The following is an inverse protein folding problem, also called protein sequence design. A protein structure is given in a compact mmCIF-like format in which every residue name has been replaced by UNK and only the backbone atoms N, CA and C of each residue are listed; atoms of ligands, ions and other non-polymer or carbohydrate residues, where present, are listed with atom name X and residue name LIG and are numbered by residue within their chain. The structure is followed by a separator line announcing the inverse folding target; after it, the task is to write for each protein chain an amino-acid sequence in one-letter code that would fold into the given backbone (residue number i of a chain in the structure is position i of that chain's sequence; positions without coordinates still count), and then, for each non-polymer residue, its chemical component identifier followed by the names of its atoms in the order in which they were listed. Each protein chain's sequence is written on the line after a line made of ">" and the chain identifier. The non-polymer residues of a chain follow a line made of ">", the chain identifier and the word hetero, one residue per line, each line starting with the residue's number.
data_IF_276152535318
#
_entry.id   IF_276152535318
#
_cell.length_a   1.000
_cell.length_b   1.000
_cell.length_c   1.000
_cell.angle_alpha   90.00
_cell.angle_beta   90.00
_cell.angle_gamma   90.00
#
_symmetry.space_group_name_H-M   'P 1'
#
loop_
_entity.id
_entity.type
_entity.pdbx_description
1 polymer ?
#
# COMPACT_ATOMS: atom_id res chain seq x y z
N UNK A 1 1.33 0.88 61.11
CA UNK A 1 0.43 0.08 60.36
C UNK A 1 0.73 0.04 59.39
N UNK A 2 1.33 -1.67 58.94
CA UNK A 2 1.87 -1.74 57.41
C UNK A 2 0.49 -2.05 56.42
N UNK A 3 0.39 -1.57 55.55
CA UNK A 3 -0.76 -1.94 54.48
C UNK A 3 0.15 -3.09 54.05
N UNK A 4 -0.71 -4.22 53.79
CA UNK A 4 -0.46 -5.04 52.75
C UNK A 4 -0.03 -4.96 51.05
N UNK A 5 0.81 -5.22 50.39
CA UNK A 5 0.68 -5.05 48.69
C UNK A 5 0.07 -5.96 47.92
N UNK A 6 -0.44 -6.88 48.40
CA UNK A 6 -1.35 -7.44 48.05
C UNK A 6 -2.99 -7.03 46.89
N UNK A 7 -3.53 -5.61 47.69
CA UNK A 7 -5.04 -5.17 47.26
C UNK A 7 -4.64 -4.95 45.82
N UNK A 8 -3.15 -4.13 45.58
CA UNK A 8 -3.29 -3.13 44.71
C UNK A 8 -3.02 -3.88 43.57
N UNK A 9 -2.20 -5.06 43.53
CA UNK A 9 -2.01 -6.30 42.70
C UNK A 9 -2.97 -6.48 41.95
N UNK A 10 -4.11 -6.96 43.07
CA UNK A 10 -5.62 -7.65 42.58
C UNK A 10 -6.38 -6.68 42.10
N UNK A 11 -6.46 -5.82 42.86
CA UNK A 11 -7.08 -4.46 41.86
C UNK A 11 -6.23 -4.07 40.24
N UNK A 12 -5.16 -4.50 39.60
CA UNK A 12 -4.50 -4.46 38.76
C UNK A 12 -4.71 -5.20 37.43
N UNK A 13 -5.37 -6.81 38.13
CA UNK A 13 -5.46 -7.83 37.53
C UNK A 13 -6.97 -7.69 37.04
N UNK A 14 -8.00 -6.68 37.62
CA UNK A 14 -9.28 -6.74 37.66
C UNK A 14 -9.67 -5.66 36.51
N UNK A 15 -8.71 -4.67 35.92
CA UNK A 15 -9.55 -3.77 35.20
C UNK A 15 -8.96 -4.27 33.78
N UNK A 16 -10.21 -4.42 33.11
CA UNK A 16 -10.18 -4.94 31.53
C UNK A 16 -9.74 -3.46 30.98
N UNK A 17 -8.47 -3.77 30.13
CA UNK A 17 -7.99 -2.55 29.07
C UNK A 17 -9.23 -2.34 28.30
N UNK A 18 -9.76 -2.62 27.72
CA UNK A 18 -10.95 -2.48 26.75
C UNK A 18 -11.63 -1.79 27.35
N UNK A 19 -12.41 -1.47 28.68
CA UNK A 19 -12.88 -0.92 29.12
C UNK A 19 -12.43 0.71 29.14
N UNK A 20 -11.14 0.82 29.89
CA UNK A 20 -10.17 1.96 29.47
C UNK A 20 -10.63 2.84 28.45
N UNK A 21 -10.14 1.83 27.76
CA UNK A 21 -10.47 2.37 25.91
C UNK A 21 -11.46 2.55 25.46
N UNK A 22 -12.31 2.27 26.03
CA UNK A 22 -13.90 2.94 25.28
C UNK A 22 -14.52 3.69 26.04
N UNK A 23 -14.36 3.97 27.16
CA UNK A 23 -14.38 5.30 28.20
C UNK A 23 -13.62 6.12 27.50
N UNK A 24 -12.27 5.98 26.80
CA UNK A 24 -11.84 7.20 25.98
C UNK A 24 -12.04 8.32 25.48
N UNK A 25 -12.59 9.80 25.85
CA UNK A 25 -13.02 10.74 24.74
C UNK A 25 -12.03 10.56 23.35
N UNK A 26 -12.82 10.33 22.60
CA UNK A 26 -12.23 10.45 21.18
C UNK A 26 -11.93 9.18 20.51
N UNK A 27 -12.31 7.65 21.04
CA UNK A 27 -12.23 6.51 20.80
C UNK A 27 -13.76 6.41 20.29
N UNK A 28 -13.87 5.81 19.02
CA UNK A 28 -15.22 5.59 17.72
C UNK A 28 -15.07 4.27 17.44
N UNK A 29 -14.15 3.59 17.72
CA UNK A 29 -14.02 1.91 18.19
C UNK A 29 -13.00 0.85 18.13
N UNK A 30 -12.42 0.16 19.14
CA UNK A 30 -11.87 -0.34 19.10
C UNK A 30 -11.92 -2.42 19.40
N UNK A 31 -10.80 -3.15 19.01
CA UNK A 31 -10.96 -4.71 19.12
C UNK A 31 -9.75 -4.60 19.52
N UNK A 32 -9.77 -6.17 20.55
CA UNK A 32 -8.46 -6.85 20.61
C UNK A 32 -8.18 -7.74 20.73
N UNK A 33 -6.78 -8.04 20.42
CA UNK A 33 -5.90 -9.62 19.36
C UNK A 33 -5.41 -10.08 20.79
N UNK A 34 -6.35 -11.41 20.15
CA UNK A 34 -5.11 -12.73 21.20
C UNK A 34 -4.18 -13.68 20.57
N UNK A 35 -3.63 -14.36 20.38
CA UNK A 35 -3.04 -15.19 19.53
C UNK A 35 -2.57 -16.49 20.42
N UNK A 36 -2.47 -17.28 19.85
CA UNK A 36 -2.65 -18.63 20.46
C UNK A 36 -2.34 -19.66 19.00
N UNK A 37 -1.87 -20.77 19.53
CA UNK A 37 -0.81 -21.77 18.48
C UNK A 37 -2.14 -23.33 18.82
N UNK A 38 -2.19 -23.35 17.35
CA UNK A 38 -3.52 -24.98 17.64
C UNK A 38 -2.91 -25.69 16.47
N UNK A 39 -2.91 -26.97 16.91
CA UNK A 39 -2.80 -28.05 15.40
C UNK A 39 -4.02 -28.20 14.55
N UNK A 40 -4.02 -27.82 13.34
CA UNK A 40 -4.93 -28.26 11.97
C UNK A 40 -5.12 -29.88 11.80
N UNK A 41 -5.58 -30.42 11.50
CA UNK A 41 -5.81 -31.67 10.85
C UNK A 41 -5.58 -31.40 9.61
N UNK A 42 -4.28 -32.19 8.84
CA UNK A 42 -3.52 -32.31 7.58
C UNK A 42 -2.63 -31.53 7.60
N UNK A 43 -2.18 -30.49 8.42
CA UNK A 43 -1.02 -29.49 8.20
C UNK A 43 0.03 -29.95 9.23
N UNK A 44 1.32 -30.20 9.17
CA UNK A 44 2.30 -30.53 10.10
C UNK A 44 2.80 -29.10 10.61
N UNK A 45 2.20 -29.56 12.01
CA UNK A 45 3.44 -28.31 13.22
C UNK A 45 2.38 -27.78 13.73
N UNK A 46 2.50 -26.58 14.25
CA UNK A 46 1.55 -25.84 15.05
C UNK A 46 1.35 -24.42 14.13
N UNK A 47 0.03 -24.32 13.90
CA UNK A 47 -1.11 -23.05 12.70
C UNK A 47 -0.81 -21.71 14.03
N UNK A 48 -0.85 -21.05 14.06
CA UNK A 48 -1.06 -19.94 14.44
C UNK A 48 -2.57 -19.26 14.20
N UNK A 49 -3.17 -19.16 15.66
CA UNK A 49 -4.63 -18.58 15.39
C UNK A 49 -4.23 -17.14 15.84
N UNK A 50 -5.05 -16.41 15.16
CA UNK A 50 -5.24 -14.76 15.87
C UNK A 50 -6.73 -14.57 16.09
N UNK A 51 -7.04 -14.18 17.49
CA UNK A 51 -8.71 -14.66 17.93
C UNK A 51 -9.01 -12.97 18.12
N UNK A 52 -10.39 -12.48 17.63
CA UNK A 52 -10.68 -10.83 17.75
C UNK A 52 -11.65 -11.30 18.41
N UNK A 53 -11.82 -9.59 19.24
CA UNK A 53 -12.71 -9.44 20.50
C UNK A 53 -12.87 -8.56 20.30
N UNK A 54 -14.31 -7.94 19.81
CA UNK A 54 -15.13 -7.08 19.11
C UNK A 54 -15.08 -7.19 17.89
N UNK A 55 -15.99 -6.05 16.91
CA UNK A 55 -15.55 -5.31 16.01
C UNK A 55 -14.36 -5.46 14.84
N UNK A 56 -13.59 -6.72 14.54
CA UNK A 56 -12.55 -6.05 13.67
C UNK A 56 -12.57 -5.89 12.30
N UNK A 57 -14.11 -5.53 11.52
CA UNK A 57 -14.66 -5.62 10.42
C UNK A 57 -13.91 -4.17 9.81
N UNK A 58 -13.53 -3.16 10.35
CA UNK A 58 -13.11 -1.86 10.39
C UNK A 58 -11.39 -2.10 9.91
N UNK A 59 -11.33 -3.08 10.29
CA UNK A 59 -9.54 -3.18 10.45
C UNK A 59 -8.63 -2.72 9.26
N UNK A 60 -9.78 -2.87 8.11
CA UNK A 60 -9.15 -2.65 6.50
C UNK A 60 -8.16 -3.86 5.95
N UNK A 61 -8.45 -5.40 6.30
CA UNK A 61 -7.72 -6.53 6.06
C UNK A 61 -8.35 -6.57 5.02
N UNK A 62 -7.30 -6.75 3.57
CA UNK A 62 -7.71 -7.14 2.71
C UNK A 62 -8.09 -8.18 1.74
N UNK A 63 -9.67 -8.50 1.60
CA UNK A 63 -9.95 -9.43 0.98
C UNK A 63 -9.84 -9.84 -0.02
N UNK A 64 -9.08 -11.14 -0.58
CA UNK A 64 -8.79 -11.95 -1.65
C UNK A 64 -10.42 -12.44 -2.40
N UNK A 65 -11.15 -13.14 -1.44
CA UNK A 65 -12.32 -13.65 -1.70
C UNK A 65 -13.07 -13.75 -0.53
N UNK A 66 -14.19 -14.62 -0.58
CA UNK A 66 -15.35 -14.91 0.41
C UNK A 66 -15.52 -13.48 1.00
N UNK A 67 -16.03 -13.18 2.19
CA UNK A 67 -15.87 -12.16 3.38
C UNK A 67 -15.41 -12.40 4.78
N UNK A 68 -15.51 -11.21 5.69
CA UNK A 68 -14.79 -10.90 6.55
C UNK A 68 -15.91 -11.90 7.87
N UNK A 69 -15.37 -11.92 9.48
CA UNK A 69 -16.03 -12.78 10.23
C UNK A 69 -16.98 -12.06 10.41
N UNK A 70 -18.30 -12.86 10.55
CA UNK A 70 -19.76 -12.21 11.42
C UNK A 70 -20.04 -12.68 12.38
N UNK A 71 -19.89 -13.57 12.54
CA UNK A 71 -20.16 -15.13 13.89
C UNK A 71 -19.30 -16.15 14.24
N UNK A 72 -19.49 -16.34 15.35
CA UNK A 72 -18.51 -17.12 16.06
C UNK A 72 -18.77 -18.51 15.72
N UNK A 73 -17.80 -19.25 14.96
CA UNK A 73 -17.67 -20.88 14.49
C UNK A 73 -17.11 -20.31 13.03
N UNK A 74 -16.79 -19.30 12.58
CA UNK A 74 -16.21 -18.40 10.97
C UNK A 74 -14.95 -18.50 11.18
N UNK A 75 -14.28 -18.94 9.98
CA UNK A 75 -12.29 -18.48 10.10
C UNK A 75 -12.35 -17.65 8.97
N UNK A 76 -11.17 -16.94 9.03
CA UNK A 76 -10.63 -16.19 7.37
C UNK A 76 -9.41 -16.59 7.45
N UNK A 77 -8.68 -17.00 6.42
CA UNK A 77 -7.62 -17.37 6.75
C UNK A 77 -6.82 -17.28 4.92
N UNK A 78 -5.38 -16.79 5.23
CA UNK A 78 -4.69 -16.27 4.30
C UNK A 78 -4.49 -17.18 3.07
N UNK A 79 -4.16 -16.75 1.33
CA UNK A 79 -3.86 -17.74 0.41
C UNK A 79 -3.27 -19.41 0.82
N UNK A 80 -2.13 -18.38 1.39
CA UNK A 80 -0.69 -20.08 1.74
C UNK A 80 -1.55 -20.59 2.31
N UNK A 81 -2.04 -20.50 3.76
CA UNK A 81 -2.82 -22.03 4.60
C UNK A 81 -3.66 -22.71 3.48
N UNK A 82 -4.49 -21.46 2.31
CA UNK A 82 -5.53 -22.58 1.10
C UNK A 82 -4.93 -23.73 0.59
N UNK A 83 -3.69 -23.00 0.44
CA UNK A 83 -2.70 -23.82 -0.62
C UNK A 83 -2.04 -24.88 -0.21
N UNK A 84 -1.31 -24.82 0.88
CA UNK A 84 -0.62 -25.66 2.02
C UNK A 84 -1.76 -26.79 2.41
N UNK A 85 -3.02 -26.61 2.34
CA UNK A 85 -4.11 -27.10 3.24
C UNK A 85 -4.98 -27.95 2.23
N UNK A 86 -4.78 -27.61 0.87
CA UNK A 86 -5.91 -28.12 -0.34
C UNK A 86 -7.58 -27.60 0.56
N UNK A 87 -7.34 -26.72 1.01
CA UNK A 87 -8.91 -26.01 1.44
C UNK A 87 -9.44 -25.18 0.44
N UNK A 88 -10.55 -25.03 0.73
CA UNK A 88 -11.60 -23.84 -0.11
C UNK A 88 -12.55 -22.68 0.50
N UNK A 89 -12.71 -21.84 0.52
CA UNK A 89 -13.38 -20.97 1.21
C UNK A 89 -15.02 -21.42 0.80
N UNK A 90 -15.85 -21.68 2.29
CA UNK A 90 -16.71 -22.10 1.85
C UNK A 90 -16.54 -24.35 3.04
N UNK A 91 -15.30 -24.13 3.70
CA UNK A 91 -14.63 -25.92 3.73
C UNK A 91 -15.05 -25.05 5.70
N UNK A 92 -14.73 -26.56 5.97
CA UNK A 92 -14.74 -26.73 7.57
C UNK A 92 -13.80 -27.30 8.29
N UNK A 93 -12.98 -26.89 9.09
CA UNK A 93 -11.76 -27.05 9.52
C UNK A 93 -11.55 -27.48 11.30
N UNK A 94 -10.96 -27.90 11.79
CA UNK A 94 -10.87 -28.05 13.06
C UNK A 94 -9.21 -27.99 13.48
N UNK A 95 -9.66 -27.24 14.45
CA UNK A 95 -8.30 -26.74 15.36
C UNK A 95 -8.43 -27.47 16.66
N UNK A 96 -7.30 -28.01 16.90
CA UNK A 96 -7.12 -28.56 17.86
C UNK A 96 -6.03 -28.17 18.66
N UNK A 97 -7.03 -27.19 19.30
CA UNK A 97 -6.41 -26.59 20.84
C UNK A 97 -5.83 -27.13 21.95
N UNK A 98 -5.71 -26.62 23.48
CA UNK A 98 -4.93 -27.22 24.55
C UNK A 98 -6.43 -28.11 25.57
N UNK A 99 -7.45 -27.74 25.41
CA UNK A 99 -8.42 -28.73 25.58
C UNK A 99 -9.24 -29.42 25.13
N UNK A 100 -10.13 -28.72 24.01
CA UNK A 100 -10.80 -29.70 23.34
C UNK A 100 -10.82 -28.75 21.91
N UNK A 101 -10.78 -29.91 21.03
CA UNK A 101 -11.08 -29.19 19.66
C UNK A 101 -12.21 -28.77 19.26
N UNK A 102 -12.31 -27.50 17.96
CA UNK A 102 -12.94 -26.65 17.88
C UNK A 102 -13.26 -26.75 15.75
N UNK A 103 -14.14 -26.94 15.94
CA UNK A 103 -14.76 -26.41 14.35
C UNK A 103 -15.14 -25.13 13.73
N UNK A 104 -14.57 -24.87 12.65
CA UNK A 104 -14.61 -23.17 12.50
C UNK A 104 -14.79 -23.55 10.34
N UNK A 105 -15.99 -22.84 10.08
CA UNK A 105 -16.17 -22.64 8.87
C UNK A 105 -15.08 -21.45 8.01
N UNK A 106 -14.69 -21.47 7.20
CA UNK A 106 -13.50 -20.28 6.49
C UNK A 106 -14.86 -20.22 5.56
N UNK A 107 -14.71 -18.61 5.75
CA UNK A 107 -15.49 -17.64 5.26
C UNK A 107 -15.46 -16.82 4.41
N UNK A 108 -13.82 -16.81 4.37
CA UNK A 108 -13.02 -15.48 3.37
C UNK A 108 -11.56 -16.02 2.97
N UNK A 109 -11.30 -15.49 1.88
CA UNK A 109 -9.23 -15.42 2.08
C UNK A 109 -8.86 -14.04 2.04
N UNK A 110 -8.29 -13.82 2.98
CA UNK A 110 -7.55 -12.88 3.30
C UNK A 110 -5.69 -12.25 3.00
N UNK A 111 -5.94 -11.08 2.16
CA UNK A 111 -4.07 -10.93 2.05
C UNK A 111 -3.06 -10.41 3.05
N UNK A 112 -2.70 -11.72 3.74
CA UNK A 112 -2.00 -11.76 5.18
C UNK A 112 -0.45 -12.20 4.82
N UNK A 113 0.67 -11.87 4.52
CA UNK A 113 1.79 -12.43 4.30
C UNK A 113 2.11 -12.98 5.31
N UNK A 114 1.88 -12.43 6.67
CA UNK A 114 2.41 -12.77 8.17
C UNK A 114 2.79 -14.92 8.22
N UNK A 115 3.41 -15.10 8.89
CA UNK A 115 3.93 -15.97 8.90
C UNK A 115 3.89 -17.26 7.96
N UNK A 116 4.03 -16.88 7.14
CA UNK A 116 4.42 -17.55 5.54
C UNK A 116 2.78 -17.77 4.79
N UNK A 117 2.12 -16.99 5.26
CA UNK A 117 0.33 -17.17 5.48
C UNK A 117 0.01 -18.28 6.05
N UNK A 118 0.67 -18.65 6.95
CA UNK A 118 0.00 -20.39 7.65
C UNK A 118 -0.30 -19.66 9.18
N UNK A 119 -1.79 -18.80 9.17
CA UNK A 119 -2.55 -18.38 10.31
C UNK A 119 -4.06 -18.46 9.96
N UNK A 120 -4.50 -18.85 11.21
CA UNK A 120 -6.04 -18.37 10.98
C UNK A 120 -6.71 -17.23 11.80
N UNK A 121 -7.34 -16.59 11.24
CA UNK A 121 -8.40 -15.82 12.15
C UNK A 121 -9.64 -16.24 12.52
N UNK A 122 -9.80 -15.67 13.68
CA UNK A 122 -11.32 -16.18 13.87
C UNK A 122 -11.99 -15.20 15.36
N UNK A 123 -13.02 -15.55 15.75
CA UNK A 123 -14.07 -14.39 16.46
C UNK A 123 -13.08 -15.07 17.89
N UNK A 124 -12.82 -14.38 18.93
CA UNK A 124 -12.63 -15.09 20.45
C UNK A 124 -13.55 -16.15 21.03
N UNK A 125 -14.49 -15.90 20.56
CA UNK A 125 -16.28 -16.60 21.08
C UNK A 125 -15.80 -17.97 20.71
N UNK A 126 -14.99 -18.33 19.67
CA UNK A 126 -14.82 -19.83 18.60
C UNK A 126 -14.36 -20.60 19.87
N UNK A 127 -13.27 -19.65 20.22
CA UNK A 127 -11.89 -20.68 20.78
C UNK A 127 -12.30 -20.74 22.18
N UNK A 128 -13.33 -19.99 22.91
CA UNK A 128 -13.52 -20.41 24.41
C UNK A 128 -13.05 -21.31 25.22
N UNK A 129 -14.03 -22.73 24.33
CA UNK A 129 -13.90 -23.81 24.57
C UNK A 129 -12.63 -24.58 24.51
N UNK A 130 -11.59 -24.44 23.35
CA UNK A 130 -9.99 -24.53 23.18
C UNK A 130 -9.20 -24.23 23.85
N UNK A 131 -9.49 -22.88 24.59
CA UNK A 131 -8.60 -21.65 24.97
C UNK A 131 -9.18 -21.43 26.04
N UNK A 132 -9.76 -21.19 26.93
CA UNK A 132 -10.49 -20.77 27.85
C UNK A 132 -9.34 -19.47 28.54
N UNK A 133 -8.39 -19.74 28.95
CA UNK A 133 -7.57 -18.18 29.36
C UNK A 133 -7.12 -17.33 28.08
N UNK A 134 -7.80 -17.48 26.84
CA UNK A 134 -7.28 -16.63 26.57
C UNK A 134 -7.66 -15.62 26.06
N UNK A 135 -6.62 -14.42 26.50
CA UNK A 135 -7.31 -12.85 26.93
C UNK A 135 -5.93 -12.14 25.68
N UNK A 136 -7.09 -10.87 25.24
CA UNK A 136 -6.58 -10.18 24.38
C UNK A 136 -4.99 -9.62 24.74
N UNK A 137 -4.30 -9.78 23.84
CA UNK A 137 -2.32 -8.82 24.36
C UNK A 137 -2.33 -7.93 23.37
N UNK A 138 -3.18 -7.55 22.25
CA UNK A 138 -3.17 -6.54 21.49
C UNK A 138 -4.29 -5.49 21.54
N UNK A 139 -4.43 -4.60 21.39
CA UNK A 139 -5.98 -3.49 21.40
C UNK A 139 -5.50 -2.58 20.07
N UNK A 140 -6.54 -2.40 19.42
CA UNK A 140 -6.64 -1.83 18.02
C UNK A 140 -7.59 -0.67 18.42
N UNK A 141 -7.25 0.54 18.13
CA UNK A 141 -7.87 1.67 18.40
C UNK A 141 -7.99 2.03 16.92
N UNK A 142 -9.28 2.73 16.68
CA UNK A 142 -10.07 3.96 15.55
C UNK A 142 -10.35 5.20 16.27
N UNK A 143 -9.88 6.45 15.90
CA UNK A 143 -10.62 7.27 16.67
C UNK A 143 -11.36 8.22 15.60
N UNK A 144 -11.95 9.55 16.32
CA UNK A 144 -13.04 10.07 15.48
C UNK A 144 -12.11 10.90 14.98
N UNK A 145 -12.57 10.92 13.77
CA UNK A 145 -12.49 12.19 12.39
C UNK A 145 -12.22 13.62 13.31
N UNK A 146 -10.94 13.74 13.11
CA UNK A 146 -10.42 15.29 13.27
C UNK A 146 -9.89 15.23 14.99
N UNK A 147 -9.72 13.90 15.65
CA UNK A 147 -9.37 13.83 16.64
C UNK A 147 -7.28 13.78 16.32
N UNK A 148 -6.71 14.43 17.11
CA UNK A 148 -5.23 13.88 16.83
C UNK A 148 -4.21 13.10 17.51
N UNK A 149 -4.16 12.11 16.61
CA UNK A 149 -3.82 10.94 17.42
C UNK A 149 -2.31 11.00 18.41
N UNK A 150 -1.47 12.08 18.33
CA UNK A 150 -0.49 12.19 19.90
C UNK A 150 -1.25 12.53 20.69
N UNK A 151 -2.10 13.51 20.83
CA UNK A 151 -2.76 14.08 21.95
C UNK A 151 -3.69 13.40 22.80
N UNK A 152 -4.40 12.06 22.00
CA UNK A 152 -5.10 11.25 22.36
C UNK A 152 -4.18 9.65 22.43
N UNK A 153 -3.66 9.75 22.22
CA UNK A 153 -2.15 8.47 22.84
C UNK A 153 -1.56 8.91 24.44
N UNK A 154 -1.57 10.16 24.17
CA UNK A 154 -0.57 10.90 25.41
C UNK A 154 -1.96 10.59 26.55
N UNK A 155 -3.01 10.97 26.20
CA UNK A 155 -4.02 10.92 27.02
C UNK A 155 -4.59 9.34 27.69
N UNK A 156 -4.66 8.40 26.89
CA UNK A 156 -4.76 7.12 26.94
C UNK A 156 -3.91 6.57 27.79
N UNK A 157 -2.25 7.26 27.16
CA UNK A 157 -1.03 6.95 28.36
C UNK A 157 -1.11 6.80 29.62
N UNK A 158 -1.69 7.57 30.19
CA UNK A 158 -1.76 8.09 31.44
C UNK A 158 -2.71 7.28 32.43
N UNK A 159 -4.10 6.54 31.50
CA UNK A 159 -4.78 5.58 32.11
C UNK A 159 -4.49 4.46 32.08
N UNK A 160 -3.34 3.94 31.13
CA UNK A 160 -2.77 2.71 30.76
C UNK A 160 -1.66 2.59 31.28
N UNK A 161 -0.74 3.26 31.89
CA UNK A 161 0.21 3.20 32.68
C UNK A 161 0.54 2.43 33.83
N UNK A 162 -0.58 2.49 34.97
CA UNK A 162 -0.52 1.83 35.73
C UNK A 162 -1.17 0.22 35.58
N UNK A 163 -1.62 0.03 34.57
CA UNK A 163 -1.89 -1.19 34.06
C UNK A 163 -0.22 -2.30 33.28
N UNK A 164 0.28 -1.37 33.35
CA UNK A 164 1.57 -1.77 32.72
C UNK A 164 1.62 -1.89 30.94
N UNK A 165 0.72 -1.28 30.41
CA UNK A 165 0.18 -0.86 29.29
C UNK A 165 0.40 0.31 28.51
N UNK A 166 1.04 0.30 27.08
CA UNK A 166 1.46 1.45 26.17
C UNK A 166 0.86 1.52 25.22
N UNK A 167 0.07 2.97 24.86
CA UNK A 167 -0.34 2.58 23.29
C UNK A 167 0.82 3.77 22.45
N UNK A 168 0.71 3.18 21.13
CA UNK A 168 1.39 3.99 20.24
C UNK A 168 0.63 4.02 18.91
N UNK A 169 0.92 5.54 18.20
CA UNK A 169 -0.20 6.01 17.02
C UNK A 169 0.77 4.95 15.56
N UNK A 170 0.17 4.08 15.45
CA UNK A 170 0.31 3.61 13.72
C UNK A 170 1.02 2.33 13.54
N UNK A 171 1.62 1.70 14.64
CA UNK A 171 2.44 0.83 14.53
C UNK A 171 3.48 0.73 15.29
N UNK A 172 4.47 -0.18 15.20
CA UNK A 172 5.83 -0.15 15.40
C UNK A 172 6.75 1.01 15.00
N UNK A 173 7.31 1.67 15.60
CA UNK A 173 8.27 3.00 15.35
C UNK A 173 9.31 2.25 14.25
N UNK A 174 9.87 0.94 14.18
CA UNK A 174 10.56 0.41 12.94
C UNK A 174 9.79 0.34 11.72
N UNK A 175 8.57 0.08 11.74
CA UNK A 175 7.19 -0.09 10.47
C UNK A 175 7.49 1.28 9.87
N UNK A 176 7.09 2.71 10.78
CA UNK A 176 7.58 3.84 9.76
C UNK A 176 8.68 3.99 9.34
N UNK A 177 10.04 3.99 9.78
CA UNK A 177 11.31 4.01 9.23
C UNK A 177 11.44 3.46 8.12
N UNK A 178 11.37 2.23 8.11
CA UNK A 178 11.26 1.43 7.03
C UNK A 178 10.31 1.62 6.12
N UNK A 179 9.30 2.27 6.56
CA UNK A 179 8.19 2.47 4.87
C UNK A 179 8.66 4.11 4.41
N UNK A 180 9.29 5.14 5.14
CA UNK A 180 9.97 5.98 4.81
C UNK A 180 11.10 5.69 4.27
N UNK A 181 11.76 4.79 4.31
CA UNK A 181 13.37 4.14 3.10
C UNK A 181 12.91 3.38 2.14
N UNK A 182 11.65 2.94 2.31
CA UNK A 182 11.33 2.26 0.94
C UNK A 182 10.80 3.26 0.42
N UNK A 183 9.89 4.27 0.31
CA UNK A 183 9.23 5.56 0.21
C UNK A 183 10.36 5.96 -0.72
N UNK A 184 11.06 6.77 0.06
CA UNK A 184 12.49 7.69 -0.22
C UNK A 184 12.99 7.49 -1.47
N UNK A 185 13.47 5.77 -1.51
CA UNK A 185 14.24 4.88 -2.09
C UNK A 185 13.44 5.07 -3.74
N UNK A 186 12.10 4.68 -3.95
CA UNK A 186 11.45 4.61 -4.47
C UNK A 186 11.13 5.62 -5.34
N UNK A 187 11.31 6.76 -4.66
CA UNK A 187 10.61 8.05 -5.37
C UNK A 187 12.19 8.65 -5.68
N UNK A 188 13.44 8.32 -5.31
CA UNK A 188 14.88 8.55 -5.97
C UNK A 188 14.96 7.40 -7.42
N UNK A 189 14.07 6.32 -7.42
CA UNK A 189 14.11 5.53 -8.23
C UNK A 189 13.55 5.93 -9.81
N UNK A 190 11.87 6.40 -9.07
CA UNK A 190 11.19 7.65 -10.03
C UNK A 190 11.87 8.72 -10.60
N UNK A 191 12.86 9.55 -9.89
CA UNK A 191 13.62 10.46 -10.63
C UNK A 191 14.41 10.25 -11.49
N UNK A 192 15.31 8.85 -11.00
CA UNK A 192 16.22 8.70 -12.08
C UNK A 192 15.64 8.61 -13.14
N UNK A 193 14.52 7.67 -13.14
CA UNK A 193 13.94 7.27 -14.91
C UNK A 193 13.43 8.61 -15.24
N UNK A 194 12.80 9.63 -14.26
CA UNK A 194 12.47 10.78 -15.13
C UNK A 194 13.60 11.48 -15.45
N UNK A 195 14.44 11.35 -15.43
CA UNK A 195 15.92 12.36 -15.52
C UNK A 195 16.50 11.80 -17.29
N UNK A 196 16.38 10.11 -16.86
CA UNK A 196 16.93 9.25 -17.93
C UNK A 196 15.73 9.68 -18.95
N UNK A 197 14.38 9.61 -18.98
CA UNK A 197 13.75 9.96 -20.12
C UNK A 197 13.39 11.02 -20.69
N UNK A 198 14.09 12.35 -19.96
CA UNK A 198 14.15 13.71 -20.05
C UNK A 198 15.19 13.73 -21.23
N UNK A 199 16.48 13.54 -20.93
CA UNK A 199 17.59 13.35 -21.20
C UNK A 199 17.16 12.53 -22.71
N UNK A 200 16.68 11.85 -23.17
CA UNK A 200 16.30 10.72 -24.07
C UNK A 200 15.50 11.58 -24.91
N UNK A 201 14.65 12.69 -24.44
CA UNK A 201 13.68 13.11 -25.17
C UNK A 201 14.32 14.81 -25.75
N UNK A 202 15.27 15.19 -24.79
CA UNK A 202 16.42 16.26 -25.33
C UNK A 202 16.94 15.87 -26.17
N UNK A 203 18.08 14.43 -26.30
CA UNK A 203 18.56 13.89 -27.17
C UNK A 203 18.08 13.52 -27.91
N UNK A 204 16.47 13.50 -28.35
CA UNK A 204 15.83 12.95 -29.96
C UNK A 204 15.17 14.57 -30.43
N UNK A 205 15.13 15.42 -29.48
CA UNK A 205 14.56 16.58 -30.54
C UNK A 205 15.64 17.59 -31.04
N UNK A 206 17.45 17.01 -30.33
CA UNK A 206 18.54 17.93 -30.61
C UNK A 206 19.15 17.08 -32.50
N UNK A 207 18.54 15.80 -32.14
CA UNK A 207 18.88 15.33 -33.24
C UNK A 207 18.52 15.59 -34.69
N UNK A 208 16.88 15.00 -34.31
CA UNK A 208 15.54 15.73 -35.28
C UNK A 208 16.01 17.22 -35.89
N UNK A 209 15.50 17.92 -34.95
CA UNK A 209 16.38 19.57 -35.28
C UNK A 209 17.78 19.63 -36.03
N UNK A 210 18.55 19.21 -35.68
CA UNK A 210 19.86 18.84 -36.74
C UNK A 210 19.28 17.97 -37.86
N UNK A 211 19.28 17.55 -38.13
CA UNK A 211 18.42 16.69 -39.77
C UNK A 211 17.76 17.90 -40.11
N UNK A 212 16.90 18.51 -40.08
CA UNK A 212 15.63 19.38 -40.54
C UNK A 212 16.70 21.02 -40.67
N UNK A 213 17.61 21.33 -40.14
CA UNK A 213 18.79 22.47 -40.04
C UNK A 213 18.54 23.02 -41.51
N UNK A 214 18.93 22.37 -42.48
CA UNK A 214 18.61 22.88 -44.20
C UNK A 214 17.28 23.58 -44.34
N UNK A 215 15.93 22.23 -43.99
CA UNK A 215 14.91 22.82 -44.18
C UNK A 215 14.42 24.40 -43.22
N UNK A 216 14.55 24.15 -42.12
CA UNK A 216 14.58 25.45 -41.58
C UNK A 216 15.14 26.66 -41.83
N UNK A 217 16.92 26.38 -42.37
CA UNK A 217 17.03 27.78 -43.09
C UNK A 217 16.87 27.85 -44.39
N UNK A 218 15.82 27.16 -45.25
CA UNK A 218 14.83 28.08 -46.36
C UNK A 218 14.00 28.61 -45.94
N UNK A 219 13.10 27.85 -44.83
CA UNK A 219 12.18 28.51 -44.03
C UNK A 219 12.37 29.51 -43.46
N UNK A 220 13.43 30.29 -43.26
CA UNK A 220 14.17 31.43 -42.53
C UNK A 220 14.15 32.42 -43.97
N UNK A 221 15.12 32.13 -44.82
CA UNK A 221 15.41 32.72 -45.85
C UNK A 221 13.96 33.17 -46.33
N UNK A 222 12.66 32.27 -46.73
CA UNK A 222 11.69 32.60 -47.34
C UNK A 222 10.76 33.49 -45.91
N UNK A 223 11.09 34.06 -44.71
CA UNK A 223 10.82 35.24 -44.25
C UNK A 223 10.02 34.61 -42.79
N UNK A 224 10.60 33.60 -42.28
CA UNK A 224 9.79 32.41 -41.18
C UNK A 224 10.39 33.37 -40.05
N UNK A 225 9.86 34.12 -38.64
CA UNK A 225 10.45 35.14 -37.97
C UNK A 225 11.07 33.10 -36.83
N UNK A 226 11.67 33.80 -35.85
CA UNK A 226 12.03 32.84 -34.79
C UNK A 226 11.17 32.51 -33.60
N UNK A 227 10.32 33.12 -33.92
CA UNK A 227 9.01 32.47 -33.24
C UNK A 227 8.16 31.36 -33.69
N UNK A 228 8.21 31.66 -34.60
CA UNK A 228 7.56 30.57 -35.65
C UNK A 228 8.08 29.28 -36.24
N UNK A 229 9.71 29.34 -35.86
CA UNK A 229 10.71 28.31 -35.84
C UNK A 229 10.26 27.47 -34.69
N UNK A 230 10.59 28.21 -33.55
CA UNK A 230 10.21 27.67 -32.09
C UNK A 230 9.11 26.95 -31.44
N UNK A 231 7.86 27.61 -32.48
CA UNK A 231 6.19 27.07 -32.49
C UNK A 231 5.97 26.00 -32.63
N UNK A 232 7.09 25.86 -34.10
CA UNK A 232 6.90 24.47 -35.43
C UNK A 232 7.81 22.97 -34.73
N UNK A 233 8.58 23.63 -33.42
CA UNK A 233 9.55 22.99 -33.13
C UNK A 233 8.31 22.03 -31.81
N UNK A 234 8.26 23.29 -31.31
CA UNK A 234 7.15 22.89 -29.56
C UNK A 234 6.10 22.12 -30.53
N UNK A 235 5.33 22.87 -30.85
CA UNK A 235 4.00 21.79 -31.84
C UNK A 235 4.57 20.15 -32.13
N UNK A 236 5.70 20.00 -32.76
CA UNK A 236 5.84 18.68 -33.20
C UNK A 236 5.92 17.50 -31.88
N UNK A 237 7.45 18.22 -31.03
CA UNK A 237 7.24 17.80 -29.60
C UNK A 237 6.18 17.52 -28.71
N UNK A 238 5.25 18.52 -28.77
CA UNK A 238 3.65 18.23 -27.63
C UNK A 238 2.93 17.10 -28.44
N UNK A 239 2.52 17.27 -30.06
CA UNK A 239 2.47 15.63 -30.50
C UNK A 239 2.44 14.56 -30.64
N UNK A 240 3.95 14.45 -30.24
CA UNK A 240 5.08 13.43 -29.93
C UNK A 240 4.30 12.64 -28.62
N UNK A 241 5.06 13.83 -27.84
CA UNK A 241 4.46 13.87 -26.24
C UNK A 241 3.18 13.29 -26.20
N UNK A 242 1.77 13.83 -26.94
CA UNK A 242 0.31 13.32 -26.56
C UNK A 242 0.46 12.15 -27.06
N UNK A 243 0.98 11.87 -28.41
CA UNK A 243 1.07 10.00 -29.08
C UNK A 243 1.42 9.25 -27.77
N UNK A 244 3.06 9.39 -27.38
CA UNK A 244 3.41 9.16 -26.46
C UNK A 244 3.31 8.87 -25.11
N UNK A 245 2.27 9.72 -24.55
CA UNK A 245 1.25 9.77 -23.15
C UNK A 245 0.20 8.92 -23.57
N UNK A 246 -0.75 8.59 -24.34
CA UNK A 246 -1.82 8.12 -25.25
C UNK A 246 -1.53 6.56 -24.97
N UNK A 247 -0.32 5.78 -25.39
CA UNK A 247 0.18 4.61 -25.69
C UNK A 247 0.69 4.68 -24.03
N UNK A 248 1.41 5.28 -23.97
CA UNK A 248 2.53 4.97 -22.23
C UNK A 248 1.88 4.86 -21.51
N UNK A 249 0.49 5.43 -20.64
CA UNK A 249 -0.15 5.50 -19.77
C UNK A 249 -1.08 3.96 -19.55
N UNK A 250 -2.02 3.70 -20.89
CA UNK A 250 -2.48 2.60 -21.04
C UNK A 250 -1.39 1.01 -21.13
N UNK A 251 -0.28 1.33 -21.77
CA UNK A 251 0.35 0.12 -21.62
C UNK A 251 0.98 0.19 -20.11
N UNK A 252 1.54 1.16 -19.38
CA UNK A 252 1.78 1.32 -18.48
C UNK A 252 1.35 0.03 -17.40
N UNK A 253 -0.30 1.13 -17.14
CA UNK A 253 -1.54 -0.03 -16.53
C UNK A 253 -1.62 -1.37 -16.89
N UNK A 254 -1.49 -1.35 -18.28
CA UNK A 254 -1.58 -2.90 -18.72
C UNK A 254 -0.30 -3.97 -18.07
N UNK A 255 0.50 -3.50 -18.76
CA UNK A 255 1.77 -4.10 -17.69
C UNK A 255 1.83 -4.09 -16.14
N UNK A 256 1.04 -3.46 -15.42
CA UNK A 256 0.92 -3.04 -13.90
C UNK A 256 0.10 -4.44 -13.97
N UNK A 257 -0.86 -4.82 -14.33
CA UNK A 257 -2.17 -5.18 -14.14
C UNK A 257 -1.54 -6.75 -14.40
N UNK A 258 -0.78 -7.05 -15.15
CA UNK A 258 0.18 -8.29 -16.04
C UNK A 258 0.65 -8.95 -14.54
N UNK A 259 2.03 -7.67 -14.74
CA UNK A 259 3.26 -7.54 -13.46
C UNK A 259 2.39 -8.41 -12.05
N UNK A 260 1.76 -7.41 -11.74
CA UNK A 260 1.97 -7.12 -9.94
C UNK A 260 0.77 -8.77 -9.52
N UNK A 261 -0.18 -9.56 -10.49
CA UNK A 261 -0.40 -10.86 -10.19
C UNK A 261 0.48 -11.82 -10.34
N UNK A 262 1.40 -11.95 -11.30
CA UNK A 262 2.56 -12.70 -11.62
C UNK A 262 3.14 -12.60 -10.44
N UNK A 263 3.83 -11.21 -9.88
CA UNK A 263 4.50 -11.12 -8.37
C UNK A 263 4.05 -12.03 -7.17
N UNK A 264 2.89 -11.53 -7.17
CA UNK A 264 2.40 -11.92 -6.13
C UNK A 264 1.99 -13.81 -5.93
N UNK A 265 1.71 -14.42 -7.30
CA UNK A 265 1.53 -15.90 -7.67
C UNK A 265 2.97 -16.45 -7.01
N UNK A 266 4.06 -15.68 -7.31
CA UNK A 266 5.42 -16.47 -7.71
C UNK A 266 6.04 -16.41 -6.24
N UNK A 267 5.34 -15.80 -5.26
CA UNK A 267 5.27 -15.44 -4.07
C UNK A 267 4.81 -16.39 -2.97
N UNK A 268 3.39 -17.44 -3.45
CA UNK A 268 2.52 -17.77 -2.73
C UNK A 268 0.89 -16.83 -2.18
N UNK A 269 0.83 -15.56 -2.89
CA UNK A 269 -0.07 -14.69 -2.23
C UNK A 269 -0.88 -14.37 -3.62
N UNK A 270 -1.89 -14.25 -3.23
CA UNK A 270 -3.06 -13.82 -4.39
C UNK A 270 -3.25 -12.52 -3.53
N UNK A 271 -3.53 -11.59 -4.64
CA UNK A 271 -3.38 -10.00 -4.44
C UNK A 271 -4.72 -9.55 -5.34
N UNK A 272 -5.60 -9.30 -4.16
CA UNK A 272 -7.14 -8.63 -4.32
C UNK A 272 -7.05 -7.50 -5.38
N UNK A 273 -7.94 -7.41 -6.18
CA UNK A 273 -8.40 -6.76 -7.51
C UNK A 273 -7.78 -5.08 -6.69
N UNK A 274 -8.65 -4.85 -5.45
CA UNK A 274 -8.41 -3.53 -4.67
C UNK A 274 -6.96 -2.94 -4.27
N UNK A 275 -5.94 -4.13 -4.40
CA UNK A 275 -4.49 -3.91 -4.16
C UNK A 275 -3.56 -3.67 -6.08
N UNK A 276 -4.21 -4.55 -6.68
CA UNK A 276 -3.99 -4.01 -8.30
C UNK A 276 -4.39 -2.89 -8.57
N UNK A 277 -6.06 -2.35 -8.43
CA UNK A 277 -6.58 -1.36 -9.35
C UNK A 277 -6.30 -0.49 -8.61
N UNK A 278 -5.05 0.17 -8.01
CA UNK A 278 -5.07 1.59 -7.68
C UNK A 278 -4.96 2.53 -8.50
N UNK A 279 -4.86 2.38 -9.94
CA UNK A 279 -4.93 3.78 -10.82
C UNK A 279 -6.23 4.44 -10.83
N UNK A 280 -6.16 5.65 -10.71
CA UNK A 280 -7.80 6.21 -10.90
C UNK A 280 -7.59 7.62 -12.03
N UNK A 281 -8.77 7.90 -12.58
CA UNK A 281 -8.18 8.42 -13.55
C UNK A 281 -7.52 9.79 -14.02
N UNK A 282 -8.13 10.41 -12.49
CA UNK A 282 -7.56 11.92 -12.58
C UNK A 282 -5.76 11.58 -12.36
N UNK A 283 -5.35 10.64 -11.42
CA UNK A 283 -3.86 10.80 -11.25
C UNK A 283 -3.42 10.45 -12.85
N UNK A 284 -3.83 9.32 -13.27
CA UNK A 284 -3.51 8.98 -14.72
C UNK A 284 -3.28 9.77 -15.72
N UNK A 285 -3.99 11.01 -15.81
CA UNK A 285 -4.60 11.84 -16.53
C UNK A 285 -3.14 13.32 -16.14
N UNK A 286 -3.03 13.37 -14.92
CA UNK A 286 -1.55 14.25 -13.95
C UNK A 286 -0.44 13.02 -14.22
N UNK A 287 -0.55 12.32 -14.78
CA UNK A 287 1.30 11.80 -14.82
C UNK A 287 1.25 12.12 -16.36
N UNK A 288 0.49 11.44 -17.62
CA UNK A 288 0.24 11.75 -18.73
C UNK A 288 0.54 13.73 -19.17
N UNK A 289 0.04 14.35 -18.14
CA UNK A 289 0.27 15.98 -18.48
C UNK A 289 1.69 16.27 -17.65
N UNK A 290 2.10 15.17 -16.76
CA UNK A 290 3.29 15.37 -16.34
C UNK A 290 4.39 15.04 -17.25
N UNK A 291 4.55 13.72 -18.31
CA UNK A 291 4.97 13.50 -19.06
C UNK A 291 5.34 14.46 -20.77
N UNK A 292 4.07 15.03 -20.69
CA UNK A 292 4.01 16.07 -21.70
C UNK A 292 4.78 17.27 -20.97
N UNK A 293 4.76 17.63 -19.91
CA UNK A 293 5.36 18.81 -19.39
C UNK A 293 6.62 18.44 -19.58
N UNK A 294 7.41 17.03 -19.64
CA UNK A 294 9.24 17.38 -19.52
C UNK A 294 9.34 17.14 -20.95
N UNK A 295 8.52 17.00 -21.41
CA UNK A 295 8.49 16.72 -23.38
C UNK A 295 8.93 18.33 -23.40
N UNK A 296 7.93 19.32 -23.47
CA UNK A 296 7.93 20.70 -23.65
C UNK A 296 9.64 21.41 -22.89
N UNK A 297 9.48 20.91 -21.66
CA UNK A 297 10.81 21.93 -20.74
C UNK A 297 11.96 21.42 -21.62
N UNK A 298 12.19 19.39 -21.98
CA UNK A 298 13.34 19.17 -22.41
C UNK A 298 13.61 20.08 -23.90
N UNK A 299 12.20 20.41 -24.93
CA UNK A 299 12.23 20.70 -26.01
C UNK A 299 12.90 22.19 -26.17
N UNK A 300 12.65 22.83 -24.93
CA UNK A 300 12.76 24.56 -25.07
C UNK A 300 14.19 24.87 -25.55
N UNK A 301 15.34 24.28 -24.99
CA UNK A 301 16.44 24.43 -25.30
C UNK A 301 16.83 24.38 -26.54
N UNK A 302 16.62 23.12 -27.22
CA UNK A 302 16.90 22.88 -28.71
C UNK A 302 16.31 23.87 -29.51
N UNK A 303 14.59 23.92 -29.18
CA UNK A 303 14.11 24.82 -29.84
C UNK A 303 14.72 26.24 -29.82
N UNK A 304 14.67 27.27 -28.90
CA UNK A 304 15.56 28.60 -28.83
C UNK A 304 17.20 28.70 -29.55
N UNK A 305 17.65 27.25 -29.36
CA UNK A 305 18.84 27.26 -30.24
C UNK A 305 18.82 27.26 -31.82
N UNK A 306 17.74 26.19 -32.20
CA UNK A 306 17.06 26.61 -33.40
C UNK A 306 16.96 27.69 -34.28
N UNK A 307 16.04 28.34 -33.07
CA UNK A 307 15.46 29.84 -33.49
C UNK A 307 16.60 30.71 -33.63
N UNK A 308 17.41 31.02 -33.21
CA UNK A 308 18.90 31.79 -32.76
C UNK A 308 19.47 31.41 -34.19
N UNK A 309 19.91 29.95 -34.79
CA UNK A 309 20.90 30.06 -35.90
C UNK A 309 20.93 30.65 -36.59
N UNK A 310 22.09 31.47 -37.44
CA UNK A 310 22.28 32.29 -38.44
C UNK A 310 22.01 31.29 -39.77
N UNK A 311 20.87 32.17 -40.83
CA UNK A 311 20.60 31.42 -41.87
C UNK A 311 21.69 30.97 -42.84
N UNK A 312 22.55 31.69 -43.20
CA UNK A 312 24.18 31.48 -43.48
C UNK A 312 24.80 30.64 -42.75
N UNK A 313 24.55 29.95 -41.76
CA UNK A 313 25.28 28.59 -41.16
C UNK A 313 24.25 27.19 -41.59
N UNK A 314 23.28 27.45 -41.35
CA UNK A 314 22.20 26.41 -41.95
C UNK A 314 22.46 26.12 -43.06
N UNK A 315 22.75 27.29 -44.56
CA UNK A 315 22.68 26.93 -45.42
C UNK A 315 24.28 26.37 -46.38
N UNK A 316 25.71 26.53 -45.04
CA UNK A 316 26.76 26.29 -45.53
C UNK A 316 26.92 24.66 -45.04
N UNK A 317 26.10 23.94 -44.04
CA UNK A 317 26.52 22.90 -44.08
C UNK A 317 26.40 21.79 -44.91
N UNK A 318 27.56 21.48 -45.83
CA UNK A 318 28.16 20.72 -46.48
C UNK A 318 28.65 19.15 -45.70
#
# INVERSE_FOLDING_TARGET
>A
MLHPPFQDEEKKAQTDPSKVIGQQPGTRAHFGTATTSVTVAGVSGSTRVTAFTGDASWAGYAMVSGRWLKEPGEAVVPTGFLTATGQHVGDVITLNGRRAPVTVRIVGEVLDPRYDGMQVLTDAATLKSAEPGLIPTGHHIAVKPGTDAGSYTAALNKELRPLGLTADVGGSEGSSEMIVTLNSLSALLTLMLVAVAALGVLNGVLLDTRERLRELGIHKALGMTPRQTTSMVLTSVTLTGLAGGALGVPLGVALHGWVMPAMGDSAGLRLPDTVIAVYQAPELALLGLGGLAIAILGALLPARWAARMPTAAALRTE
#
